data_IF_332896135676
#
_entry.id   IF_332896135676
#
_cell.length_a   1.000
_cell.length_b   1.000
_cell.length_c   1.000
_cell.angle_alpha   90.00
_cell.angle_beta   90.00
_cell.angle_gamma   90.00
#
_symmetry.space_group_name_H-M   'P 1'
#
loop_
_entity.id
_entity.type
_entity.pdbx_description
1 polymer ?
#
# COMPACT_ATOMS: atom_id res chain seq x y z
N UNK A 1 -19.38 -0.30 6.93
CA UNK A 1 -17.74 -0.76 6.34
C UNK A 1 -18.17 -0.70 4.61
N UNK A 2 -16.64 -0.70 4.01
CA UNK A 2 -16.76 -1.02 2.24
C UNK A 2 -16.78 -2.28 3.01
N UNK A 3 -17.34 -3.23 1.66
CA UNK A 3 -17.55 -4.41 2.09
C UNK A 3 -16.06 -4.90 1.23
N UNK A 4 -14.84 -5.84 2.16
CA UNK A 4 -13.84 -6.39 1.39
C UNK A 4 -14.11 -7.51 0.66
N UNK A 5 -13.49 -7.38 -0.25
CA UNK A 5 -13.88 -8.66 -1.70
C UNK A 5 -13.90 -10.42 -0.49
N UNK A 6 -14.68 -11.11 -0.79
CA UNK A 6 -14.29 -12.46 0.00
C UNK A 6 -12.86 -12.90 -0.06
N UNK A 7 -12.14 -13.44 1.52
CA UNK A 7 -10.94 -13.80 1.40
C UNK A 7 -9.96 -12.47 1.87
N UNK A 8 -11.01 -11.58 2.08
CA UNK A 8 -9.43 -10.83 2.48
C UNK A 8 -10.47 -10.07 4.35
N UNK A 9 -9.30 -10.56 4.89
CA UNK A 9 -9.39 -10.03 6.79
C UNK A 9 -9.37 -8.07 6.70
N UNK A 10 -10.35 -8.11 7.01
CA UNK A 10 -10.61 -6.30 7.31
C UNK A 10 -9.47 -5.88 8.33
N UNK A 11 -9.28 -6.93 9.37
CA UNK A 11 -7.91 -7.13 10.16
C UNK A 11 -6.39 -6.64 9.60
N UNK A 12 -6.04 -7.11 8.67
CA UNK A 12 -4.58 -7.07 7.33
C UNK A 12 -4.81 -6.01 7.08
N UNK A 13 -6.12 -5.65 6.50
CA UNK A 13 -6.42 -4.13 5.29
C UNK A 13 -6.11 -3.29 6.51
N UNK A 14 -6.32 -2.86 7.54
CA UNK A 14 -5.93 -2.13 8.70
C UNK A 14 -4.90 -1.83 9.18
N UNK A 15 -4.13 -3.12 9.08
CA UNK A 15 -2.67 -3.17 9.61
C UNK A 15 -1.75 -2.50 8.46
N UNK A 16 -2.35 -2.72 7.30
CA UNK A 16 -1.50 -2.07 5.91
C UNK A 16 -1.58 -0.65 5.69
N UNK A 17 -3.21 -0.03 6.25
CA UNK A 17 -3.43 0.70 6.22
C UNK A 17 -2.80 2.21 7.69
N UNK A 18 -2.64 1.41 8.82
CA UNK A 18 -2.16 1.92 9.63
C UNK A 18 -0.27 2.12 9.36
N UNK A 19 0.49 0.88 8.50
CA UNK A 19 1.63 1.26 8.23
C UNK A 19 2.03 2.69 7.42
N UNK A 20 1.07 2.65 6.00
CA UNK A 20 0.68 3.78 5.18
C UNK A 20 0.97 5.12 5.29
N UNK A 21 -0.14 5.39 7.15
CA UNK A 21 -0.33 6.57 7.36
C UNK A 21 0.80 7.02 8.27
N UNK A 22 1.29 6.15 9.46
CA UNK A 22 2.57 6.36 9.72
C UNK A 22 3.46 6.66 8.87
N UNK A 23 3.65 5.99 7.99
CA UNK A 23 5.08 6.34 7.25
C UNK A 23 5.05 8.05 6.15
N UNK A 24 6.49 8.44 6.88
CA UNK A 24 6.44 10.00 6.40
C UNK A 24 6.69 9.86 4.83
N UNK A 25 6.24 8.60 4.04
CA UNK A 25 6.53 8.57 2.70
C UNK A 25 6.34 7.45 1.80
N UNK A 26 6.15 7.20 0.92
CA UNK A 26 5.98 5.68 0.17
C UNK A 26 6.68 5.07 0.00
N UNK A 27 6.41 3.72 -0.09
CA UNK A 27 7.15 2.69 1.16
C UNK A 27 7.22 1.82 -0.31
N UNK A 28 7.74 0.59 -0.68
CA UNK A 28 7.52 -0.33 -0.98
C UNK A 28 6.78 -1.81 -0.44
N UNK A 29 6.27 -2.03 -0.84
CA UNK A 29 5.56 -3.66 -0.69
C UNK A 29 6.46 -4.56 0.27
N UNK A 30 7.93 -4.62 -0.06
CA UNK A 30 8.34 -5.44 1.08
C UNK A 30 8.40 -4.26 2.52
N UNK A 31 8.85 -3.23 2.68
CA UNK A 31 9.08 -2.78 3.64
C UNK A 31 7.71 -2.21 4.50
N UNK A 32 6.63 -2.91 3.58
CA UNK A 32 4.83 -2.50 4.43
C UNK A 32 4.63 -4.09 4.94
N UNK A 33 5.10 -5.17 4.35
CA UNK A 33 4.82 -6.62 4.93
C UNK A 33 5.83 -6.77 6.43
N UNK A 34 7.34 -5.92 5.97
CA UNK A 34 7.98 -5.82 7.66
C UNK A 34 7.26 -5.35 8.51
N UNK A 35 6.79 -3.95 8.33
CA UNK A 35 6.24 -3.03 9.12
C UNK A 35 4.82 -3.91 9.72
N UNK A 36 4.02 -4.51 9.06
CA UNK A 36 3.21 -4.92 9.38
C UNK A 36 2.75 -6.45 9.85
N UNK A 37 3.91 -7.02 9.62
CA UNK A 37 4.07 -8.48 10.11
C UNK A 37 3.47 -9.58 9.58
N UNK A 38 2.99 -9.11 7.57
CA UNK A 38 2.36 -9.83 6.89
C UNK A 38 3.27 -10.54 6.03
N UNK A 39 2.61 -11.49 5.09
CA UNK A 39 3.93 -11.77 4.16
C UNK A 39 3.95 -10.87 3.02
N UNK A 40 5.04 -10.53 2.28
CA UNK A 40 4.92 -9.67 0.87
C UNK A 40 3.97 -10.07 -0.26
N UNK A 41 3.88 -11.05 -0.18
CA UNK A 41 2.57 -11.31 -1.30
C UNK A 41 1.35 -11.01 -0.37
N UNK A 42 0.78 -11.52 0.72
CA UNK A 42 -0.35 -10.70 1.30
C UNK A 42 -0.41 -8.82 1.38
N UNK A 43 0.78 -8.36 1.59
CA UNK A 43 0.80 -7.00 1.93
C UNK A 43 0.73 -6.50 -0.28
N UNK A 44 0.94 -7.29 -0.77
CA UNK A 44 0.83 -6.83 -2.52
C UNK A 44 -0.82 -7.18 -2.52
N UNK A 45 -1.14 -7.70 -2.34
CA UNK A 45 -2.46 -8.05 -2.68
C UNK A 45 -3.82 -7.30 -1.91
N UNK A 46 -3.78 -6.80 -0.64
CA UNK A 46 -4.15 -5.49 -0.18
C UNK A 46 -4.13 -4.32 -0.67
N UNK A 47 -2.37 -4.63 -1.16
CA UNK A 47 -2.41 -2.83 -1.53
C UNK A 47 -2.72 -2.51 -3.33
N UNK A 48 -2.98 -3.39 -3.76
CA UNK A 48 -3.78 -3.69 -5.50
C UNK A 48 -5.20 -3.28 -5.01
N UNK A 49 -5.79 -3.94 -4.19
CA UNK A 49 -7.32 -3.87 -3.51
C UNK A 49 -7.36 -2.21 -3.43
N UNK A 50 -6.34 -1.80 -2.47
CA UNK A 50 -6.45 -0.33 -2.03
C UNK A 50 -6.40 0.36 -3.04
N UNK A 51 -5.25 0.65 -3.80
CA UNK A 51 -5.13 1.19 -5.08
C UNK A 51 -6.23 1.36 -6.20
N UNK A 52 -6.71 0.05 -6.46
CA UNK A 52 -8.08 -0.03 -6.78
C UNK A 52 -9.29 0.69 -6.86
N UNK A 53 -9.43 0.65 -5.28
CA UNK A 53 -10.51 1.79 -4.51
C UNK A 53 -9.99 3.20 -4.54
N UNK A 54 -9.07 3.50 -4.65
CA UNK A 54 -8.12 4.77 -4.98
C UNK A 54 -7.81 5.91 -3.74
N UNK A 55 -7.45 4.56 -2.86
CA UNK A 55 -7.38 4.81 -0.95
C UNK A 55 -5.77 4.80 -1.20
N UNK A 56 -5.27 4.18 -1.99
CA UNK A 56 -3.60 4.06 -1.65
C UNK A 56 -3.02 4.62 -3.33
N UNK A 57 -1.98 5.67 -3.31
CA UNK A 57 -1.33 5.79 -4.86
C UNK A 57 -0.23 4.75 -4.64
N UNK A 58 0.01 4.54 -6.19
CA UNK A 58 1.36 3.79 -6.48
C UNK A 58 1.87 4.82 -7.53
N UNK A 59 3.08 4.80 -6.93
CA UNK A 59 4.38 5.65 -7.68
C UNK A 59 5.58 4.79 -8.67
N UNK A 60 5.89 4.84 -9.28
CA UNK A 60 7.43 3.92 -9.51
C UNK A 60 8.55 4.95 -9.18
N UNK A 61 9.17 4.01 -8.73
CA UNK A 61 10.89 5.19 -8.82
C UNK A 61 11.81 3.98 -9.22
N UNK A 62 12.47 5.42 -9.86
CA UNK A 62 13.37 4.75 -11.35
C UNK A 62 14.71 4.77 -10.54
N UNK A 63 15.20 3.37 -10.04
CA UNK A 63 17.29 3.77 -9.69
C UNK A 63 17.86 3.84 -10.90
N UNK A 64 19.11 4.30 -10.31
CA UNK A 64 20.18 4.64 -11.55
C UNK A 64 20.55 3.33 -12.94
N UNK A 65 19.82 1.99 -12.29
CA UNK A 65 20.56 1.00 -13.05
C UNK A 65 19.47 -0.04 -12.61
N UNK A 66 17.91 -0.67 -12.62
CA UNK A 66 17.36 -1.33 -12.66
C UNK A 66 15.91 -1.01 -12.88
N UNK A 67 15.28 -1.88 -12.67
CA UNK A 67 13.65 -1.89 -12.77
C UNK A 67 13.24 -1.23 -12.30
N UNK A 68 12.02 -0.18 -12.37
CA UNK A 68 11.56 -0.07 -11.10
C UNK A 68 10.73 -0.36 -10.29
N UNK A 69 10.89 0.45 -9.17
CA UNK A 69 10.39 -0.54 -7.92
C UNK A 69 8.94 0.67 -7.61
N UNK A 70 7.65 -0.65 -7.47
CA UNK A 70 6.69 0.44 -6.84
C UNK A 70 6.55 0.13 -5.69
N UNK A 71 6.35 2.13 -5.01
CA UNK A 71 5.94 2.33 -3.96
C UNK A 71 4.60 3.30 -4.12
N UNK A 72 4.27 2.70 -2.57
CA UNK A 72 3.00 2.72 -2.18
C UNK A 72 2.86 4.02 -1.15
N UNK A 73 1.79 5.20 -1.43
CA UNK A 73 1.72 5.89 -0.12
C UNK A 73 0.22 5.82 0.16
N UNK A 74 -0.34 6.11 1.37
CA UNK A 74 -2.01 6.78 1.40
C UNK A 74 -2.27 7.92 0.38
N UNK A 75 -3.53 7.48 -0.23
CA UNK A 75 -4.07 8.80 -0.73
C UNK A 75 -4.37 9.98 0.33
N UNK A 76 -4.18 10.70 1.01
CA UNK A 76 -3.43 11.98 1.68
C UNK A 76 -4.82 12.76 0.44
N UNK A 77 -5.60 13.31 0.77
CA UNK A 77 -6.48 14.52 -0.03
C UNK A 77 -5.98 14.66 -1.45
N UNK A 78 -6.52 14.68 -2.17
CA UNK A 78 -6.06 14.98 -3.59
C UNK A 78 -5.38 16.36 -3.84
N UNK A 79 -4.49 16.09 -4.45
CA UNK A 79 -3.38 17.53 -4.54
C UNK A 79 -4.15 18.55 -5.00
N UNK A 80 -4.50 19.55 -4.21
CA UNK A 80 -4.93 20.49 -4.79
C UNK A 80 -4.59 21.20 -5.83
N UNK A 81 -4.63 21.53 -7.29
CA UNK A 81 -4.45 22.34 -8.43
C UNK A 81 -3.94 23.53 -7.64
#
# INVERSE_FOLDING_TARGET
APDLPKGHSPTTAELVRQVLLAAGGPLSAQEIAERSGVSRQTAQRYLKLLERTGRVRLSLRYGETGRPEHRYAWASSPPTA
#
